data_IF_619474623388
#
_entry.id   IF_619474623388
#
_cell.length_a   1.000
_cell.length_b   1.000
_cell.length_c   1.000
_cell.angle_alpha   90.00
_cell.angle_beta   90.00
_cell.angle_gamma   90.00
#
_symmetry.space_group_name_H-M   'P 1'
#
loop_
_entity.id
_entity.type
_entity.pdbx_description
1 polymer ?
#
# COMPACT_ATOMS: atom_id res chain seq x y z
N UNK A 1 -14.06 18.17 13.68
CA UNK A 1 -12.87 17.16 13.15
C UNK A 1 -13.79 15.55 13.43
N UNK A 2 -14.73 15.21 14.02
CA UNK A 2 -15.42 14.12 14.31
C UNK A 2 -16.17 13.80 12.83
N UNK A 3 -17.17 14.64 12.23
CA UNK A 3 -17.65 14.84 10.99
C UNK A 3 -17.39 14.92 10.02
N UNK A 4 -16.01 15.54 9.54
CA UNK A 4 -14.90 15.45 8.33
C UNK A 4 -14.60 14.19 8.31
N UNK A 5 -14.12 13.41 9.31
CA UNK A 5 -13.94 11.62 9.32
C UNK A 5 -15.02 11.10 8.59
N UNK A 6 -15.99 11.20 9.31
CA UNK A 6 -17.40 10.16 8.91
C UNK A 6 -17.47 10.55 7.51
N UNK A 7 -17.70 12.10 6.80
CA UNK A 7 -18.06 12.09 5.59
C UNK A 7 -16.43 11.29 4.90
N UNK A 8 -15.24 11.57 5.34
CA UNK A 8 -14.14 10.79 4.53
C UNK A 8 -14.23 9.21 4.45
N UNK A 9 -14.95 8.69 5.54
CA UNK A 9 -15.24 6.98 5.67
C UNK A 9 -16.14 6.96 4.80
N UNK A 10 -17.29 7.45 5.06
CA UNK A 10 -18.42 7.41 3.98
C UNK A 10 -17.90 7.34 2.50
N UNK A 11 -16.80 8.79 1.75
CA UNK A 11 -16.28 8.60 0.38
C UNK A 11 -15.95 7.34 0.02
N UNK A 12 -14.83 7.05 1.09
CA UNK A 12 -14.29 6.00 1.16
C UNK A 12 -14.59 4.68 0.72
N UNK A 13 -15.50 4.28 1.66
CA UNK A 13 -16.34 3.33 1.64
C UNK A 13 -17.28 3.06 -0.06
N UNK A 14 -17.65 4.17 -0.03
CA UNK A 14 -18.20 4.35 -1.51
C UNK A 14 -16.97 4.22 -3.01
N UNK A 15 -16.34 4.97 -2.43
CA UNK A 15 -14.86 4.52 -3.71
C UNK A 15 -13.95 3.28 -3.50
N UNK A 16 -14.43 3.08 -3.05
CA UNK A 16 -13.50 1.48 -2.35
C UNK A 16 -13.27 0.63 -3.74
N UNK A 17 -13.70 0.35 -4.51
CA UNK A 17 -13.21 -0.62 -5.59
C UNK A 17 -12.35 0.07 -6.45
N UNK A 18 -12.29 1.70 -7.08
CA UNK A 18 -11.27 2.31 -7.55
C UNK A 18 -10.50 2.47 -6.44
N UNK A 19 -10.42 2.54 -5.59
CA UNK A 19 -9.31 2.76 -4.65
C UNK A 19 -8.47 1.51 -4.47
N UNK A 20 -9.18 0.17 -5.03
CA UNK A 20 -8.16 -1.25 -4.96
C UNK A 20 -7.90 -1.00 -6.63
N UNK A 21 -8.62 -0.53 -7.49
CA UNK A 21 -8.33 -0.49 -8.40
C UNK A 21 -6.91 0.30 -8.85
N UNK A 22 -6.69 1.45 -8.79
CA UNK A 22 -5.83 2.39 -8.73
C UNK A 22 -4.77 2.05 -8.33
N UNK A 23 -4.48 1.28 -6.75
CA UNK A 23 -3.95 0.29 -6.28
C UNK A 23 -2.88 -0.65 -7.28
N UNK A 24 -3.91 -1.32 -7.90
CA UNK A 24 -3.65 -2.68 -8.76
C UNK A 24 -2.77 -1.97 -10.39
N UNK A 25 -3.75 -0.92 -10.47
CA UNK A 25 -3.33 -0.10 -11.43
C UNK A 25 -1.46 -0.08 -11.61
N UNK A 26 -0.99 0.47 -10.63
CA UNK A 26 0.44 1.42 -10.32
C UNK A 26 1.05 -0.39 -10.35
N UNK A 27 1.08 -0.96 -9.71
CA UNK A 27 1.46 -2.58 -9.51
C UNK A 27 1.44 -3.36 -10.83
N UNK A 28 1.17 -2.64 -11.76
CA UNK A 28 0.99 -3.24 -13.05
C UNK A 28 -0.02 -4.75 -13.09
N UNK A 29 -0.69 -5.01 -12.31
CA UNK A 29 -1.37 -6.23 -12.17
C UNK A 29 -2.37 -6.23 -13.03
N UNK A 30 -2.87 -7.72 -13.96
CA UNK A 30 -3.43 -7.70 -14.63
C UNK A 30 -4.89 -7.87 -14.56
N UNK A 31 -5.52 -7.10 -13.72
CA UNK A 31 -6.65 -7.28 -13.26
C UNK A 31 -7.52 -5.98 -14.00
N UNK A 32 -8.58 -5.82 -14.90
CA UNK A 32 -9.62 -5.05 -14.91
C UNK A 32 -10.96 -4.46 -14.18
N UNK A 33 -10.99 -3.67 -14.02
CA UNK A 33 -12.34 -2.65 -12.84
C UNK A 33 -13.14 -3.76 -13.03
N UNK A 34 -13.88 -4.20 -13.78
CA UNK A 34 -14.78 -4.97 -14.04
C UNK A 34 -14.95 -6.36 -12.96
N UNK A 35 -13.89 -6.97 -13.60
CA UNK A 35 -13.18 -8.27 -13.10
C UNK A 35 -12.92 -7.94 -11.55
N UNK A 36 -12.36 -7.05 -10.78
CA UNK A 36 -11.83 -6.32 -9.83
C UNK A 36 -13.49 -6.19 -8.65
N UNK A 37 -14.12 -5.57 -9.19
CA UNK A 37 -15.28 -5.62 -8.42
C UNK A 37 -16.45 -6.48 -8.98
N UNK A 38 -16.03 -7.90 -9.43
CA UNK A 38 -16.78 -8.86 -8.77
C UNK A 38 -16.03 -9.82 -8.05
N UNK A 39 -14.85 -10.00 -8.03
CA UNK A 39 -13.81 -10.45 -7.01
C UNK A 39 -13.86 -9.73 -5.58
N UNK A 40 -13.89 -7.93 -5.53
CA UNK A 40 -14.95 -7.65 -4.09
C UNK A 40 -16.27 -7.87 -3.50
N UNK A 41 -17.19 -8.43 -4.46
CA UNK A 41 -18.21 -9.01 -4.48
C UNK A 41 -18.53 -10.42 -4.05
N UNK A 42 -17.28 -10.98 -3.65
CA UNK A 42 -16.77 -12.67 -2.83
C UNK A 42 -17.13 -13.16 -4.23
N UNK A 43 -17.06 -13.29 -5.65
CA UNK A 43 -16.80 -13.87 -6.25
C UNK A 43 -15.72 -13.97 -7.29
N UNK A 44 -15.16 -15.30 -7.76
CA UNK A 44 -14.04 -15.52 -8.32
C UNK A 44 -14.41 -15.15 -9.61
N UNK A 45 -13.17 -14.76 -9.99
CA UNK A 45 -12.69 -14.63 -11.78
C UNK A 45 -11.56 -16.01 -11.95
N UNK A 46 -11.87 -16.06 -13.19
CA UNK A 46 -10.94 -17.15 -14.35
C UNK A 46 -9.74 -16.11 -14.47
N UNK A 47 -9.39 -17.49 -15.14
CA UNK A 47 -8.06 -16.51 -16.33
C UNK A 47 -7.06 -15.81 -15.80
N UNK A 48 -6.56 -16.17 -14.16
CA UNK A 48 -5.72 -15.39 -13.78
C UNK A 48 -4.89 -16.20 -13.04
N UNK A 49 -3.38 -15.73 -12.60
CA UNK A 49 -2.76 -16.63 -11.92
C UNK A 49 -3.10 -16.71 -10.18
N UNK A 50 -2.88 -17.72 -9.73
CA UNK A 50 -3.91 -17.71 -8.00
C UNK A 50 -2.48 -16.63 -7.09
N UNK A 51 -1.47 -16.46 -7.40
CA UNK A 51 -0.83 -15.40 -6.79
C UNK A 51 -1.18 -14.14 -7.23
N UNK A 52 -1.52 -13.91 -8.54
CA UNK A 52 -2.52 -12.55 -8.81
C UNK A 52 -3.43 -12.15 -8.22
N UNK A 53 -4.67 -13.60 -7.40
CA UNK A 53 -5.77 -13.13 -6.88
C UNK A 53 -5.50 -13.09 -5.05
N UNK A 54 -4.40 -13.39 -4.90
CA UNK A 54 -3.63 -13.58 -3.51
C UNK A 54 -2.97 -11.91 -3.06
N UNK A 55 -2.55 -11.77 -4.08
CA UNK A 55 -1.85 -10.55 -3.95
C UNK A 55 -3.04 -9.09 -3.90
N UNK A 56 -4.41 -9.45 -4.71
CA UNK A 56 -5.53 -8.61 -4.98
C UNK A 56 -6.16 -8.83 -3.40
N UNK A 57 -6.41 -10.20 -2.64
CA UNK A 57 -6.81 -10.11 -1.94
C UNK A 57 -6.32 -9.66 -0.73
N UNK A 58 -5.44 -9.43 -0.34
CA UNK A 58 -3.80 -9.03 0.58
C UNK A 58 -4.05 -7.44 0.93
N UNK A 59 -4.37 -6.85 -0.50
CA UNK A 59 -4.50 -5.57 -0.41
C UNK A 59 -5.92 -5.15 -0.32
N UNK A 60 -7.30 -5.70 -0.47
CA UNK A 60 -8.20 -5.64 -0.42
C UNK A 60 -8.57 -5.52 1.27
N UNK A 61 -7.49 -6.67 1.73
CA UNK A 61 -8.13 -6.56 3.46
C UNK A 61 -6.93 -5.37 4.30
N UNK A 62 -5.60 -5.08 3.65
CA UNK A 62 -5.34 -3.92 3.99
C UNK A 62 -5.89 -2.26 3.93
N UNK A 63 -6.72 -2.23 2.86
CA UNK A 63 -7.69 -0.96 2.58
C UNK A 63 -8.82 -0.96 3.21
N UNK A 64 -9.37 -2.51 3.95
CA UNK A 64 -10.26 -2.78 4.74
C UNK A 64 -9.80 -2.01 6.46
N UNK A 65 -8.60 -2.85 6.28
CA UNK A 65 -8.64 -2.46 8.01
C UNK A 65 -7.75 -0.89 8.02
N UNK A 66 -7.16 -0.25 6.93
CA UNK A 66 -7.22 1.06 7.35
C UNK A 66 -8.86 1.98 7.72
N UNK A 67 -9.59 1.78 6.79
CA UNK A 67 -10.83 2.12 6.86
C UNK A 67 -10.84 2.29 8.28
N UNK A 68 -11.32 0.57 8.54
CA UNK A 68 -11.51 0.55 9.70
C UNK A 68 -10.79 1.55 11.45
N UNK A 69 -9.59 1.38 10.78
CA UNK A 69 -8.83 2.16 12.08
C UNK A 69 -9.18 3.75 11.85
N UNK A 70 -9.26 4.36 10.63
CA UNK A 70 -9.65 5.79 10.69
C UNK A 70 -11.02 5.77 11.32
N UNK A 71 -12.08 5.13 11.11
CA UNK A 71 -13.77 4.82 11.39
C UNK A 71 -13.57 4.31 12.83
N UNK A 72 -12.90 3.81 13.51
CA UNK A 72 -12.54 3.94 15.45
C UNK A 72 -11.61 5.00 15.74
N UNK A 73 -11.70 5.71 15.08
CA UNK A 73 -11.01 7.17 15.47
C UNK A 73 -9.18 6.81 16.41
N UNK A 74 -8.48 5.52 15.67
CA UNK A 74 -7.54 5.29 16.22
C UNK A 74 -6.35 5.58 15.42
N UNK A 75 -6.60 6.40 14.01
CA UNK A 75 -5.53 6.46 13.13
C UNK A 75 -4.41 7.52 13.35
N UNK A 76 -3.37 7.00 13.82
CA UNK A 76 -1.84 7.77 14.10
C UNK A 76 -1.03 7.47 12.87
N UNK A 77 -0.81 8.19 11.90
CA UNK A 77 0.06 8.07 11.22
C UNK A 77 1.56 8.03 11.81
N UNK A 78 2.08 6.52 11.99
CA UNK A 78 3.12 6.25 13.15
C UNK A 78 3.56 5.16 12.52
N UNK A 79 5.60 4.82 12.41
CA UNK A 79 5.60 3.29 12.29
C UNK A 79 4.80 1.95 12.64
N UNK A 80 4.19 1.82 13.29
CA UNK A 80 3.52 1.07 14.34
C UNK A 80 2.33 0.29 13.23
N UNK A 81 1.53 1.73 12.54
CA UNK A 81 0.30 1.69 11.49
C UNK A 81 1.13 1.16 10.33
N UNK A 82 1.90 1.75 9.92
CA UNK A 82 2.52 2.03 8.60
C UNK A 82 2.92 0.19 8.48
N UNK A 83 3.85 -0.31 9.25
CA UNK A 83 4.53 -1.32 9.94
C UNK A 83 3.22 -2.25 9.56
N UNK A 84 2.05 -2.39 10.01
CA UNK A 84 1.25 -3.10 10.47
C UNK A 84 0.40 -3.16 9.10
N UNK A 85 -0.08 -2.55 8.50
CA UNK A 85 -0.44 -2.28 7.46
C UNK A 85 0.39 -3.16 5.77
N UNK A 86 1.68 -2.60 5.99
CA UNK A 86 2.51 -3.54 4.99
C UNK A 86 2.72 -4.73 5.81
N UNK A 87 2.99 -5.03 6.78
CA UNK A 87 2.82 -6.83 6.64
C UNK A 87 1.72 -7.55 6.52
N UNK A 88 0.30 -6.50 6.57
CA UNK A 88 -1.32 -7.34 5.74
C UNK A 88 -0.37 -7.45 3.98
N UNK A 89 -0.66 -6.40 3.21
CA UNK A 89 -0.34 -6.22 2.17
C UNK A 89 0.76 -7.24 1.30
N UNK A 90 2.42 -7.11 2.24
CA UNK A 90 3.36 -7.96 1.80
C UNK A 90 3.09 -9.21 2.30
N UNK A 91 2.05 -9.72 3.20
CA UNK A 91 2.14 -11.11 3.47
C UNK A 91 1.85 -12.17 2.07
N UNK A 92 2.52 -13.09 2.32
CA UNK A 92 2.90 -14.18 1.09
C UNK A 92 3.93 -13.71 0.22
N UNK A 93 4.22 -12.46 0.36
CA UNK A 93 4.95 -11.56 -1.19
C UNK A 93 6.28 -11.67 -0.84
N UNK A 94 6.48 -11.01 0.55
CA UNK A 94 7.71 -10.58 1.11
C UNK A 94 8.29 -11.32 2.10
N UNK A 95 9.82 -11.53 2.13
CA UNK A 95 10.12 -12.48 3.09
C UNK A 95 10.56 -11.90 4.78
N UNK A 96 10.14 -10.98 4.85
CA UNK A 96 9.97 -10.22 5.94
C UNK A 96 8.92 -9.15 6.24
N UNK A 97 7.55 -9.30 6.08
CA UNK A 97 6.64 -8.71 5.80
C UNK A 97 6.40 -7.45 7.34
N UNK A 98 6.11 -6.35 7.09
CA UNK A 98 6.14 -5.21 8.18
C UNK A 98 7.46 -4.97 8.81
N UNK A 99 8.50 -5.26 8.51
CA UNK A 99 9.45 -5.07 8.51
C UNK A 99 10.14 -4.05 7.90
N UNK A 100 11.52 -2.31 8.15
CA UNK A 100 11.76 -2.26 7.42
C UNK A 100 12.98 -3.24 6.87
N UNK A 101 13.27 -2.63 5.80
CA UNK A 101 14.35 -3.59 5.14
C UNK A 101 15.53 -3.28 5.91
N UNK A 102 16.40 -4.51 6.10
CA UNK A 102 17.81 -4.62 6.52
C UNK A 102 19.02 -4.79 5.45
N UNK A 103 18.73 -5.44 4.22
CA UNK A 103 19.14 -5.88 3.11
C UNK A 103 19.32 -4.34 2.09
N UNK A 104 20.18 -4.22 1.68
CA UNK A 104 20.49 -3.35 0.62
C UNK A 104 20.49 -4.06 -1.32
N UNK A 105 19.15 -3.16 -1.69
CA UNK A 105 18.26 -3.71 -3.17
C UNK A 105 19.02 -2.76 -3.97
N UNK A 106 18.10 -3.44 -5.39
CA UNK A 106 18.45 -2.54 -6.59
C UNK A 106 17.50 -2.74 -7.36
N UNK A 107 16.76 -1.72 -7.68
CA UNK A 107 15.65 -1.94 -8.82
C UNK A 107 15.94 -1.32 -9.93
N UNK A 108 15.92 -2.23 -11.17
CA UNK A 108 16.24 -1.87 -12.13
C UNK A 108 14.78 -1.75 -13.65
N UNK A 109 14.46 -0.82 -14.16
CA UNK A 109 13.54 -0.50 -14.69
C UNK A 109 14.05 -0.10 -16.52
N UNK A 110 13.96 -0.71 -17.30
CA UNK A 110 14.84 -0.37 -18.75
C UNK A 110 15.99 -0.24 -18.39
N UNK A 111 16.67 0.72 -18.98
CA UNK A 111 17.69 1.65 -18.81
C UNK A 111 18.91 2.27 -17.54
N UNK A 112 17.78 2.14 -16.58
CA UNK A 112 17.87 3.15 -15.31
C UNK A 112 17.98 2.03 -14.27
N UNK A 113 19.29 1.95 -13.30
CA UNK A 113 19.11 1.14 -12.39
C UNK A 113 19.10 2.53 -10.66
N UNK A 114 18.30 2.29 -10.30
CA UNK A 114 18.00 2.87 -9.14
C UNK A 114 18.48 2.19 -7.95
N UNK A 115 19.38 2.73 -7.15
CA UNK A 115 20.47 2.58 -5.72
C UNK A 115 19.05 3.11 -4.43
N UNK A 116 18.59 2.30 -4.18
CA UNK A 116 17.62 3.17 -2.90
C UNK A 116 18.76 3.15 -1.56
N UNK A 117 18.20 4.14 -0.69
CA UNK A 117 19.26 4.76 0.49
C UNK A 117 20.01 3.16 1.18
N UNK A 118 20.73 3.16 1.76
CA UNK A 118 21.23 2.53 2.65
C UNK A 118 20.77 1.46 4.01
N UNK A 119 20.15 0.10 4.35
CA UNK A 119 19.48 -0.16 5.39
C UNK A 119 19.45 0.94 6.68
N UNK A 120 20.66 1.35 7.05
CA UNK A 120 20.88 1.88 8.33
C UNK A 120 20.34 3.19 7.85
N UNK A 121 20.24 3.66 6.81
CA UNK A 121 19.17 5.42 6.66
C UNK A 121 18.00 5.45 6.84
N UNK A 122 17.52 4.14 6.58
CA UNK A 122 16.11 4.17 6.78
C UNK A 122 15.38 4.51 7.61
N UNK A 123 15.31 3.93 8.75
CA UNK A 123 14.50 4.60 10.40
C UNK A 123 14.51 5.71 10.20
N UNK A 124 15.99 7.03 10.37
CA UNK A 124 15.93 8.40 9.86
C UNK A 124 15.54 8.77 8.88
N UNK A 125 15.14 8.32 7.57
CA UNK A 125 14.28 8.95 6.66
C UNK A 125 12.80 8.58 6.79
N UNK A 126 12.77 7.74 7.16
CA UNK A 126 11.13 7.04 7.69
C UNK A 126 10.89 8.24 8.51
N UNK A 127 11.29 8.77 9.87
CA UNK A 127 11.17 9.18 10.74
C UNK A 127 11.00 11.07 10.45
N UNK A 128 11.67 11.24 8.97
CA UNK A 128 11.66 12.42 8.48
C UNK A 128 10.55 12.73 7.79
N UNK A 129 10.18 11.60 6.86
CA UNK A 129 9.21 12.01 6.14
C UNK A 129 7.50 11.25 6.77
N UNK A 130 7.74 10.69 8.03
CA UNK A 130 6.50 11.12 8.72
C UNK A 130 6.20 12.76 9.24
N UNK A 131 7.15 13.38 9.03
CA UNK A 131 7.09 14.66 10.10
C UNK A 131 6.82 15.36 8.94
N UNK A 132 6.88 15.36 7.41
CA UNK A 132 6.91 15.96 6.32
C UNK A 132 5.23 15.70 5.41
N UNK A 133 4.93 14.39 5.96
CA UNK A 133 3.33 14.31 5.62
C UNK A 133 2.79 14.76 6.98
N UNK A 134 3.26 14.56 8.21
CA UNK A 134 2.59 15.41 9.04
C UNK A 134 2.20 17.26 8.67
N UNK A 135 2.64 17.97 7.90
CA UNK A 135 2.81 19.13 7.73
C UNK A 135 2.12 19.58 6.24
N UNK A 136 2.24 18.23 5.45
CA UNK A 136 1.32 18.64 4.10
C UNK A 136 0.52 17.72 4.43
N UNK A 137 -1.25 18.23 3.92
CA UNK A 137 -2.16 17.44 3.61
C UNK A 137 -1.78 16.20 2.56
N UNK A 138 -0.76 15.76 2.64
CA UNK A 138 -1.14 14.49 1.55
C UNK A 138 -2.02 13.28 2.30
N UNK A 139 -2.07 12.72 1.43
CA UNK A 139 -3.48 11.48 1.52
C UNK A 139 -2.01 10.45 1.86
N UNK A 140 -2.06 9.64 3.34
CA UNK A 140 -1.50 9.13 3.85
C UNK A 140 -0.87 7.34 3.04
N UNK A 141 -2.12 7.09 2.86
CA UNK A 141 -1.85 6.09 1.62
C UNK A 141 -1.08 6.30 0.51
N UNK A 142 -0.60 7.43 -0.14
CA UNK A 142 0.42 7.34 -1.06
C UNK A 142 1.68 7.46 -0.06
N UNK A 143 2.12 8.19 0.80
CA UNK A 143 3.41 7.68 1.68
C UNK A 143 3.20 6.14 2.09
N UNK A 144 2.15 5.61 2.53
CA UNK A 144 2.36 4.00 2.59
C UNK A 144 3.11 3.46 1.43
N UNK A 145 2.27 3.86 0.69
CA UNK A 145 2.54 3.32 -1.02
C UNK A 145 4.28 3.39 -1.44
N UNK A 146 4.07 4.82 -1.15
CA UNK A 146 6.01 5.09 -1.93
C UNK A 146 6.55 4.49 -1.25
N UNK A 147 6.59 4.42 0.74
CA UNK A 147 7.70 3.80 1.27
C UNK A 147 7.77 2.07 0.96
N UNK A 148 6.45 1.45 0.96
CA UNK A 148 6.15 0.07 0.63
C UNK A 148 6.98 -0.29 -0.67
N UNK A 149 6.80 0.96 -1.73
CA UNK A 149 7.30 0.57 -2.69
C UNK A 149 9.00 0.75 -2.81
N UNK A 150 9.49 1.38 -1.58
CA UNK A 150 10.75 1.76 -1.34
C UNK A 150 11.18 0.52 -0.68
N UNK A 151 10.97 -0.24 -0.01
CA UNK A 151 11.06 -1.38 0.54
C UNK A 151 10.92 -2.70 0.18
N UNK A 152 10.62 -2.43 -1.25
CA UNK A 152 9.93 -3.97 -1.88
C UNK A 152 10.96 -3.87 -3.47
N UNK A 153 11.74 -5.08 -3.13
CA UNK A 153 12.59 -5.40 -4.25
C UNK A 153 12.02 -5.13 -5.97
N UNK A 154 11.39 -5.29 -6.05
CA UNK A 154 11.23 -5.50 -7.42
C UNK A 154 9.57 -4.22 -8.07
N UNK A 155 9.37 -3.14 -8.12
CA UNK A 155 8.50 -2.95 -8.19
C UNK A 155 8.55 -1.28 -8.68
N UNK A 156 9.79 -0.99 -9.47
CA UNK A 156 10.05 0.31 -9.38
C UNK A 156 10.28 0.62 -11.06
N UNK A 157 9.21 0.64 -11.31
CA UNK A 157 8.83 0.44 -12.57
C UNK A 157 8.30 1.84 -13.00
N UNK A 158 8.78 3.09 -13.85
CA UNK A 158 8.59 4.55 -13.88
C UNK A 158 8.08 5.51 -13.07
N UNK A 159 8.54 5.89 -11.98
CA UNK A 159 8.82 7.15 -11.60
C UNK A 159 9.42 8.00 -12.32
#
# INVERSE_FOLDING_TARGET
>A
MKENIKKAVFVAKKMFAQLVYDFQYLEEMPFTFPELQTFLQGITIGGHKISDQEKLKQQQIAWQKLIEIIEQGKFKLSKKITCKLEYIVAKDEALTPGIIRDGAVSATGGDFTCHPPEPHELPALFDQALKDASQKEVPCFYYTVSFSAGMRESSFKKW
#
